data_IF_030147082560
#
_entry.id   IF_030147082560
#
_cell.length_a   1.000
_cell.length_b   1.000
_cell.length_c   1.000
_cell.angle_alpha   90.00
_cell.angle_beta   90.00
_cell.angle_gamma   90.00
#
_symmetry.space_group_name_H-M   'P 1'
#
loop_
_entity.id
_entity.type
_entity.pdbx_description
1 polymer ?
#
# COMPACT_ATOMS: atom_id res chain seq x y z
N UNK A 1 -8.49 -14.15 17.82
CA UNK A 1 -9.34 -12.93 16.57
C UNK A 1 -8.84 -13.70 15.44
N UNK A 2 -10.60 -14.00 14.56
CA UNK A 2 -9.58 -14.32 13.36
C UNK A 2 -9.14 -13.75 12.45
N UNK A 3 -8.20 -13.65 12.12
CA UNK A 3 -7.34 -12.71 10.62
C UNK A 3 -8.51 -12.63 9.77
N UNK A 4 -8.62 -11.97 9.05
CA UNK A 4 -9.82 -11.84 7.89
C UNK A 4 -9.11 -11.99 6.98
N UNK A 5 -9.40 -12.72 5.64
CA UNK A 5 -8.60 -13.52 4.77
C UNK A 5 -8.34 -12.23 3.87
N UNK A 6 -7.22 -12.30 3.43
CA UNK A 6 -5.82 -11.20 2.50
C UNK A 6 -7.01 -10.93 1.39
N UNK A 7 -7.92 -11.27 0.57
CA UNK A 7 -8.49 -11.11 -0.19
C UNK A 7 -9.53 -9.93 0.01
N UNK A 8 -10.29 -10.07 1.58
CA UNK A 8 -11.35 -9.41 2.41
C UNK A 8 -10.92 -7.61 2.22
N UNK A 9 -9.43 -8.22 3.41
CA UNK A 9 -8.84 -7.11 3.68
C UNK A 9 -8.21 -6.32 2.33
N UNK A 10 -7.85 -6.90 1.50
CA UNK A 10 -7.52 -5.75 0.18
C UNK A 10 -8.90 -5.26 -0.18
N UNK A 11 -9.86 -5.58 -0.14
CA UNK A 11 -11.09 -5.36 -1.20
C UNK A 11 -11.41 -3.81 -0.12
N UNK A 12 -11.32 -3.97 1.07
CA UNK A 12 -11.97 -3.26 2.47
C UNK A 12 -11.01 -1.67 1.87
N UNK A 13 -9.42 -1.96 1.76
CA UNK A 13 -8.31 -1.05 1.69
C UNK A 13 -8.94 0.07 0.43
N UNK A 14 -9.25 -1.18 -0.79
CA UNK A 14 -9.54 -0.62 -2.15
C UNK A 14 -11.17 0.69 -2.07
N UNK A 15 -12.08 -0.48 -1.50
CA UNK A 15 -13.40 0.22 -1.36
C UNK A 15 -13.30 1.73 -0.09
N UNK A 16 -12.41 1.84 0.09
CA UNK A 16 -12.16 3.28 1.47
C UNK A 16 -11.01 3.66 0.83
N UNK A 17 -10.34 3.32 -0.28
CA UNK A 17 -9.38 4.73 -0.60
C UNK A 17 -9.30 5.23 -2.13
N UNK A 18 -8.81 6.36 -2.00
CA UNK A 18 -8.63 6.98 -3.26
C UNK A 18 -7.88 6.16 -4.28
N UNK A 19 -7.69 6.34 -5.97
CA UNK A 19 -6.95 5.48 -6.72
C UNK A 19 -5.40 5.98 -6.80
N UNK A 20 -5.26 7.28 -6.68
CA UNK A 20 -4.00 7.51 -7.31
C UNK A 20 -3.47 8.57 -6.17
N UNK A 21 -2.10 8.65 -6.11
CA UNK A 21 -1.06 9.51 -5.58
C UNK A 21 0.16 9.96 -6.45
N UNK A 22 0.73 11.31 -6.59
CA UNK A 22 1.69 11.46 -7.07
C UNK A 22 2.17 10.93 -8.49
N UNK A 23 0.47 10.74 -9.65
CA UNK A 23 1.05 10.27 -11.07
C UNK A 23 1.09 8.11 -10.65
N UNK A 24 1.04 7.97 -9.15
CA UNK A 24 1.16 6.40 -8.99
C UNK A 24 -0.37 5.96 -8.60
N UNK A 25 -1.02 4.82 -9.65
CA UNK A 25 -2.29 4.47 -9.85
C UNK A 25 -1.97 3.39 -9.25
N UNK A 26 -3.43 2.46 -8.96
CA UNK A 26 -3.80 1.40 -8.03
C UNK A 26 -3.18 0.34 -8.95
N UNK A 27 -2.38 -0.80 -8.27
CA UNK A 27 -1.84 -1.95 -8.99
C UNK A 27 -0.55 -1.68 -9.39
N UNK A 28 0.26 -0.25 -9.10
CA UNK A 28 1.40 -0.10 -9.29
C UNK A 28 2.39 -0.35 -8.84
N UNK A 29 3.20 -1.05 -8.96
CA UNK A 29 4.69 -1.56 -8.07
C UNK A 29 5.52 -0.13 -7.96
N UNK A 30 5.82 -0.37 -6.56
CA UNK A 30 6.54 0.56 -6.19
C UNK A 30 7.60 -0.10 -5.37
N UNK A 31 8.68 0.80 -5.21
CA UNK A 31 9.77 -0.08 -4.19
C UNK A 31 10.27 1.02 -3.25
N UNK A 32 10.34 0.52 -1.90
CA UNK A 32 10.64 1.56 -1.40
C UNK A 32 12.62 1.31 -1.22
N UNK A 33 12.77 2.78 -0.26
CA UNK A 33 14.12 2.95 0.21
C UNK A 33 15.11 1.96 0.70
N UNK A 34 14.89 0.80 1.24
CA UNK A 34 14.77 -0.04 1.47
C UNK A 34 15.24 -1.29 0.70
N UNK A 35 14.62 -1.10 -0.32
CA UNK A 35 14.49 -2.25 -1.74
C UNK A 35 13.79 -3.33 -2.03
N UNK A 36 12.32 -3.01 -1.02
CA UNK A 36 11.34 -3.90 -1.50
C UNK A 36 10.41 -3.54 -1.91
N UNK A 37 9.62 -4.50 -2.60
CA UNK A 37 8.86 -3.97 -3.57
C UNK A 37 7.41 -3.88 -3.33
N UNK A 38 6.42 -3.33 -3.07
CA UNK A 38 5.22 -3.10 -3.29
C UNK A 38 4.26 -3.00 -4.33
N UNK A 39 2.68 -3.02 -3.89
CA UNK A 39 2.14 -2.36 -4.68
C UNK A 39 1.16 -1.48 -4.53
N UNK A 40 0.92 -0.49 -4.91
CA UNK A 40 0.07 0.64 -4.79
C UNK A 40 -1.44 0.09 -4.70
N UNK A 41 -2.20 0.28 -3.82
CA UNK A 41 -3.08 0.08 -3.49
C UNK A 41 -4.56 1.25 -3.26
N UNK A 42 -3.97 2.31 -2.67
CA UNK A 42 -4.66 3.95 -2.57
C UNK A 42 -4.22 4.91 -1.49
N UNK A 43 -5.05 5.61 -1.72
CA UNK A 43 -4.88 6.73 -0.34
C UNK A 43 -6.41 7.22 0.51
N UNK A 44 -6.16 7.02 1.92
CA UNK A 44 -7.09 7.54 2.70
C UNK A 44 -6.30 8.13 3.97
N UNK A 45 -7.19 9.28 3.96
CA UNK A 45 -6.54 9.97 5.56
C UNK A 45 -5.43 10.71 5.68
N UNK A 46 -4.90 10.75 4.44
CA UNK A 46 -3.37 10.96 4.44
C UNK A 46 -2.18 9.88 4.15
N UNK A 47 -2.93 9.12 4.89
CA UNK A 47 -1.96 7.25 4.52
C UNK A 47 -1.90 6.79 2.82
N UNK A 48 -0.99 6.29 2.57
CA UNK A 48 -0.95 5.29 1.33
C UNK A 48 -1.10 4.00 2.09
N UNK A 49 -1.61 3.16 1.50
CA UNK A 49 -1.69 1.94 1.39
C UNK A 49 -0.97 0.99 0.26
N UNK A 50 -0.61 -0.05 0.96
CA UNK A 50 0.72 -0.51 0.61
C UNK A 50 0.29 -2.45 0.88
N UNK A 51 0.47 -2.87 -0.66
CA UNK A 51 0.67 -4.81 -0.02
C UNK A 51 1.89 -5.11 -0.60
N UNK A 52 2.16 -5.86 0.51
CA UNK A 52 3.72 -6.46 -0.06
C UNK A 52 3.90 -7.74 -0.69
N UNK A 53 5.12 -7.56 -2.14
CA UNK A 53 4.74 -8.36 -2.90
C UNK A 53 5.46 -9.61 -2.19
N UNK A 54 6.00 -9.56 -1.29
CA UNK A 54 6.75 -10.63 -0.32
C UNK A 54 6.28 -10.99 0.70
N UNK A 55 5.46 -11.77 0.75
CA UNK A 55 4.46 -11.70 1.94
C UNK A 55 4.84 -12.44 3.35
N UNK A 56 6.12 -12.88 3.14
CA UNK A 56 6.96 -13.47 4.39
C UNK A 56 7.71 -12.70 4.97
N UNK A 57 7.96 -11.58 4.26
CA UNK A 57 8.64 -10.59 5.02
C UNK A 57 8.16 -9.63 6.17
N UNK A 58 6.84 -9.90 6.55
CA UNK A 58 6.02 -9.21 7.73
C UNK A 58 4.51 -8.78 7.14
N UNK A 59 4.28 -8.21 7.75
CA UNK A 59 2.91 -7.58 7.50
C UNK A 59 2.39 -7.12 6.25
N UNK A 60 1.52 -8.05 5.40
CA UNK A 60 1.27 -7.91 3.85
C UNK A 60 0.41 -6.59 3.50
N UNK A 61 0.12 -6.02 4.76
CA UNK A 61 -0.81 -4.88 3.48
C UNK A 61 0.28 -3.98 4.96
N UNK A 62 0.31 -2.53 4.50
CA UNK A 62 0.64 -1.39 5.41
C UNK A 62 0.30 -0.15 4.66
N UNK A 63 0.07 0.84 6.33
CA UNK A 63 0.00 2.10 5.72
C UNK A 63 1.09 2.90 5.98
N UNK A 64 1.80 3.95 4.99
CA UNK A 64 2.89 5.16 5.74
C UNK A 64 1.92 6.59 5.16
N UNK A 65 2.73 7.46 5.82
CA UNK A 65 2.34 8.73 5.22
C UNK A 65 2.55 9.49 3.77
N UNK A 66 1.38 9.59 3.33
CA UNK A 66 2.02 10.33 2.16
C UNK A 66 2.66 11.32 2.06
N UNK A 67 3.76 11.86 2.59
CA UNK A 67 4.85 12.78 2.66
C UNK A 67 6.12 12.11 2.84
N UNK A 68 5.68 11.04 3.89
CA UNK A 68 7.09 9.42 3.83
C UNK A 68 7.18 9.02 2.25
N UNK A 69 5.83 8.56 2.01
CA UNK A 69 5.54 7.90 0.42
C UNK A 69 6.04 8.98 0.02
N UNK A 70 6.18 10.48 -0.77
CA UNK A 70 6.55 11.17 -1.34
C UNK A 70 8.21 11.26 -1.79
N UNK A 71 8.69 10.70 -0.54
CA UNK A 71 10.26 10.24 -0.54
C UNK A 71 10.61 9.16 -1.35
N UNK A 72 10.01 8.32 -1.29
CA UNK A 72 9.77 7.02 -2.37
C UNK A 72 9.76 7.44 -4.16
N UNK A 73 9.79 8.17 -4.04
CA UNK A 73 9.15 8.90 -5.99
C UNK A 73 10.18 9.90 -6.23
N UNK A 74 11.16 10.20 -5.47
CA UNK A 74 12.13 11.02 -5.50
C UNK A 74 13.12 10.31 -6.12
#
# INVERSE_FOLDING_TARGET
MQRKPIAVQRREIIANSGPSIYGITRNNKVKSPSGEVFVFLGVRDGEVWLEREDKSKGETFISIDSTEFAKWTK
#
